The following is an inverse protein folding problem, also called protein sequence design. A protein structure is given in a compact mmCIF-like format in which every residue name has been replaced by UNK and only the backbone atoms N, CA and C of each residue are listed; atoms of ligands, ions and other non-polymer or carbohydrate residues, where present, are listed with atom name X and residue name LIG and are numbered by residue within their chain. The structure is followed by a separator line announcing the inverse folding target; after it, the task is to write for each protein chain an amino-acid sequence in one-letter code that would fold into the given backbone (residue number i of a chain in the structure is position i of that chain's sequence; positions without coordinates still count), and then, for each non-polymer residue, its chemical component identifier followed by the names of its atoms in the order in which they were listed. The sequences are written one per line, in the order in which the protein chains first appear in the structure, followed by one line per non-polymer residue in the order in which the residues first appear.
data_IF_501359312766
#
_entry.id   IF_501359312766
#
_cell.length_a   1.000
_cell.length_b   1.000
_cell.length_c   1.000
_cell.angle_alpha   90.00
_cell.angle_beta   90.00
_cell.angle_gamma   90.00
#
_symmetry.space_group_name_H-M   'P 1'
#
loop_
_entity.id
_entity.type
_entity.pdbx_description
1 polymer ?
#
# COMPACT_ATOMS: atom_id res chain seq x y z
N UNK A 1 36.13 18.79 -1.02
CA UNK A 1 35.99 17.83 -2.35
C UNK A 1 34.81 18.41 -3.38
N UNK A 2 33.75 18.62 -3.15
CA UNK A 2 32.94 18.54 -3.61
C UNK A 2 33.19 20.20 -4.42
N UNK A 3 33.12 21.06 -3.49
CA UNK A 3 33.45 22.95 -3.87
C UNK A 3 34.79 22.65 -4.56
N UNK A 4 35.42 21.79 -4.49
CA UNK A 4 37.39 22.01 -5.34
C UNK A 4 36.65 21.48 -6.56
N UNK A 5 35.85 20.67 -6.95
CA UNK A 5 35.42 20.01 -8.53
C UNK A 5 34.58 21.13 -9.00
N UNK A 6 33.82 21.77 -8.21
CA UNK A 6 32.81 22.66 -9.24
C UNK A 6 33.89 23.87 -9.59
N UNK A 7 35.00 24.42 -8.32
CA UNK A 7 35.76 25.39 -8.23
C UNK A 7 36.51 25.04 -9.82
N UNK A 8 36.87 23.98 -10.66
CA UNK A 8 37.61 23.26 -11.48
C UNK A 8 36.94 22.88 -12.46
N UNK A 9 35.75 22.66 -12.49
CA UNK A 9 34.64 21.99 -13.48
C UNK A 9 35.54 22.67 -14.95
N UNK A 10 35.31 23.77 -14.90
CA UNK A 10 36.03 24.84 -16.26
C UNK A 10 37.14 24.64 -16.81
N UNK A 11 38.32 24.24 -15.81
CA UNK A 11 39.39 24.58 -16.20
C UNK A 11 40.05 22.51 -16.83
N UNK A 12 39.30 21.29 -16.06
CA UNK A 12 39.74 20.70 -15.90
C UNK A 12 39.13 19.90 -17.51
N UNK A 13 40.29 18.88 -17.88
CA UNK A 13 39.73 18.05 -19.52
C UNK A 13 38.37 17.13 -18.48
N UNK A 14 37.23 16.67 -19.17
CA UNK A 14 36.39 16.28 -19.07
C UNK A 14 36.56 14.44 -18.75
N UNK A 15 37.41 14.24 -19.24
CA UNK A 15 38.38 12.45 -18.86
C UNK A 15 38.92 12.51 -17.95
N UNK A 16 39.79 13.58 -17.46
CA UNK A 16 40.28 13.57 -15.94
C UNK A 16 39.20 14.20 -14.54
N UNK A 17 38.14 14.61 -15.21
CA UNK A 17 37.27 14.72 -14.04
C UNK A 17 36.29 13.60 -14.05
N UNK A 18 36.01 12.55 -14.81
CA UNK A 18 35.73 11.29 -14.33
C UNK A 18 36.50 10.44 -14.09
N UNK A 19 37.59 10.33 -14.13
CA UNK A 19 38.69 9.87 -13.75
C UNK A 19 38.59 10.00 -11.83
N UNK A 20 38.38 11.20 -11.52
CA UNK A 20 38.69 11.75 -10.61
C UNK A 20 37.16 10.80 -9.77
N UNK A 21 35.80 11.00 -10.32
CA UNK A 21 34.43 10.65 -9.71
C UNK A 21 34.84 8.92 -9.72
N UNK A 22 35.33 8.64 -10.69
CA UNK A 22 34.89 7.11 -11.10
C UNK A 22 36.48 6.47 -9.59
N UNK A 23 37.19 6.66 -9.61
CA UNK A 23 38.64 5.76 -9.12
C UNK A 23 38.44 6.48 -7.37
N UNK A 24 38.52 8.03 -7.50
CA UNK A 24 38.46 8.83 -6.25
C UNK A 24 37.29 8.99 -5.14
N UNK A 25 36.48 9.82 -6.06
CA UNK A 25 35.12 9.73 -5.08
C UNK A 25 34.42 8.97 -4.63
N UNK A 26 33.66 7.93 -5.47
CA UNK A 26 33.17 6.61 -5.61
C UNK A 26 33.17 5.87 -4.31
N UNK A 27 34.42 5.51 -4.76
CA UNK A 27 34.88 4.21 -3.88
C UNK A 27 34.85 5.21 -2.30
N UNK A 28 35.35 6.23 -2.18
CA UNK A 28 35.20 6.85 -0.84
C UNK A 28 33.79 7.05 -0.32
N UNK A 29 32.62 7.25 -1.07
CA UNK A 29 31.39 7.89 -0.92
C UNK A 29 30.96 6.03 -0.57
N UNK A 30 31.13 5.18 -1.12
CA UNK A 30 31.00 3.76 -0.51
C UNK A 30 31.01 3.12 0.23
N UNK A 31 32.72 3.53 0.65
CA UNK A 31 33.21 3.31 2.20
C UNK A 31 32.76 3.50 2.81
N UNK A 32 32.49 5.17 2.52
CA UNK A 32 31.52 5.97 3.59
C UNK A 32 30.03 5.59 4.10
N UNK A 33 29.63 5.33 3.34
CA UNK A 33 27.78 4.89 3.17
C UNK A 33 27.86 3.52 4.32
N UNK A 34 29.34 2.85 3.87
CA UNK A 34 29.11 1.12 4.21
C UNK A 34 29.94 1.22 6.04
N UNK A 35 30.22 2.54 6.18
CA UNK A 35 30.83 2.96 7.90
C UNK A 35 29.80 3.53 8.48
N UNK A 36 28.72 4.26 7.79
CA UNK A 36 27.75 4.94 8.38
C UNK A 36 26.71 3.96 9.32
N UNK A 37 26.86 4.66 10.49
CA UNK A 37 25.34 4.25 11.20
C UNK A 37 24.45 4.88 11.62
N UNK A 38 23.43 4.87 11.11
CA UNK A 38 22.22 6.11 11.39
C UNK A 38 21.97 6.43 12.99
N UNK A 39 22.21 5.09 13.67
CA UNK A 39 21.80 5.15 15.07
C UNK A 39 23.13 6.23 16.07
N UNK A 40 23.75 6.53 15.44
CA UNK A 40 25.09 7.66 16.05
C UNK A 40 24.69 8.72 15.38
N UNK A 41 24.45 8.92 13.96
CA UNK A 41 24.05 9.92 13.76
C UNK A 41 22.96 11.09 14.13
N UNK A 42 22.63 10.88 15.56
CA UNK A 42 21.48 11.72 16.13
C UNK A 42 22.27 13.14 16.18
N UNK A 43 23.49 13.03 16.64
CA UNK A 43 24.48 13.91 16.81
C UNK A 43 25.00 14.08 15.72
N UNK A 44 25.42 13.76 14.28
CA UNK A 44 26.05 13.86 13.01
C UNK A 44 25.32 14.19 12.02
N UNK A 45 26.18 14.51 11.16
CA UNK A 45 25.24 15.56 9.98
C UNK A 45 24.68 14.41 9.27
N UNK A 46 23.20 14.62 8.66
CA UNK A 46 22.34 13.22 7.96
C UNK A 46 22.87 13.05 6.76
N UNK A 47 23.14 11.57 6.30
CA UNK A 47 22.94 11.11 5.25
C UNK A 47 22.74 11.87 4.29
N UNK A 48 21.85 12.27 3.61
CA UNK A 48 21.16 13.05 2.36
C UNK A 48 22.45 14.44 2.50
N UNK A 49 22.78 15.26 3.27
CA UNK A 49 23.44 16.36 2.92
C UNK A 49 25.24 16.01 2.64
N UNK A 50 25.53 15.04 2.34
CA UNK A 50 26.88 14.84 2.19
C UNK A 50 26.56 13.31 0.73
N UNK A 51 25.27 13.06 0.47
CA UNK A 51 25.22 12.00 -0.61
C UNK A 51 24.69 12.75 -1.61
N UNK A 52 23.57 13.32 -1.78
CA UNK A 52 22.55 14.04 -2.43
C UNK A 52 23.52 15.29 -3.35
N UNK A 53 24.39 16.14 -3.01
CA UNK A 53 25.49 16.81 -3.73
C UNK A 53 26.15 16.02 -5.16
N UNK A 54 26.18 14.85 -4.91
CA UNK A 54 26.89 14.06 -5.96
C UNK A 54 25.73 13.49 -6.81
N UNK A 55 24.67 13.44 -6.30
CA UNK A 55 23.85 12.84 -7.10
C UNK A 55 23.56 13.30 -8.55
N UNK A 56 23.97 14.82 -9.06
CA UNK A 56 23.99 15.28 -10.38
C UNK A 56 25.29 14.91 -11.15
N UNK A 57 26.19 14.37 -10.53
CA UNK A 57 28.25 14.28 -11.19
C UNK A 57 27.62 12.71 -11.14
N UNK A 58 27.29 11.71 -10.17
CA UNK A 58 27.18 10.48 -10.48
C UNK A 58 26.30 9.60 -10.26
N UNK A 59 24.83 10.21 -10.70
CA UNK A 59 23.86 9.73 -11.00
C UNK A 59 23.54 8.16 -10.34
N UNK A 60 23.41 7.34 -11.99
CA UNK A 60 23.07 6.08 -11.81
C UNK A 60 24.76 4.82 -11.07
N UNK A 61 25.61 5.21 -10.74
CA UNK A 61 26.57 4.79 -10.23
C UNK A 61 26.19 4.99 -8.46
N UNK A 62 25.82 5.84 -7.83
CA UNK A 62 25.29 5.93 -6.42
C UNK A 62 23.95 4.89 -6.50
N UNK A 63 23.09 4.39 -7.42
CA UNK A 63 22.20 3.36 -7.42
C UNK A 63 22.98 2.13 -6.33
N UNK A 64 24.08 1.81 -6.73
CA UNK A 64 24.76 0.80 -6.27
C UNK A 64 24.63 0.53 -4.69
N UNK A 65 24.90 1.84 -4.00
CA UNK A 65 24.78 1.98 -2.26
C UNK A 65 23.11 2.01 -2.04
N UNK A 66 22.12 2.47 -2.92
CA UNK A 66 20.93 2.83 -1.70
C UNK A 66 20.38 1.86 -1.56
N UNK A 67 20.54 0.16 -1.82
CA UNK A 67 19.95 -0.85 -0.93
C UNK A 67 20.60 -0.94 0.23
N UNK A 68 22.05 -0.88 0.62
CA UNK A 68 22.74 -0.68 1.40
C UNK A 68 22.41 0.74 2.51
N UNK A 69 22.00 1.49 2.28
CA UNK A 69 21.30 2.66 2.74
C UNK A 69 20.03 2.17 3.15
N UNK A 70 19.06 1.93 2.48
CA UNK A 70 17.80 1.38 2.73
C UNK A 70 17.71 0.59 3.77
N UNK A 71 18.57 -0.47 3.54
CA UNK A 71 18.57 -1.73 4.88
C UNK A 71 19.15 -0.85 6.09
N UNK A 72 20.27 0.22 6.37
CA UNK A 72 20.53 0.56 7.24
C UNK A 72 19.64 1.39 7.95
N UNK A 73 19.14 2.41 6.93
CA UNK A 73 17.31 3.50 7.59
C UNK A 73 16.70 2.19 7.97
N UNK A 74 16.08 1.54 7.78
CA UNK A 74 15.08 0.11 8.05
C UNK A 74 15.38 -0.47 9.07
N UNK A 75 16.68 -0.75 9.80
CA UNK A 75 17.01 -1.79 10.59
C UNK A 75 17.82 -0.84 11.44
N UNK A 76 18.79 0.35 11.30
CA UNK A 76 18.82 0.59 12.27
C UNK A 76 17.59 1.86 13.12
N UNK A 77 17.11 3.07 11.96
CA UNK A 77 16.23 4.08 12.25
C UNK A 77 14.80 3.27 12.55
N UNK A 78 14.04 2.74 11.28
CA UNK A 78 13.18 2.65 11.40
C UNK A 78 12.35 1.57 12.12
N UNK A 79 13.43 0.36 12.75
CA UNK A 79 12.88 -1.01 13.79
C UNK A 79 12.75 -0.49 14.72
N UNK A 80 13.34 0.72 15.61
CA UNK A 80 13.23 0.77 17.00
C UNK A 80 12.40 2.47 16.77
N UNK A 81 11.91 2.77 15.38
CA UNK A 81 11.10 4.16 15.19
C UNK A 81 9.78 3.87 15.75
N UNK A 82 9.57 5.36 16.80
CA UNK A 82 7.93 5.32 16.99
C UNK A 82 7.01 6.38 15.98
N UNK A 83 6.37 6.54 15.89
CA UNK A 83 5.41 7.40 15.09
C UNK A 83 5.61 8.73 15.22
N UNK A 84 5.40 9.35 17.22
CA UNK A 84 5.78 10.80 18.10
C UNK A 84 7.27 10.80 17.63
N UNK A 85 7.99 10.37 17.09
CA UNK A 85 9.29 10.77 16.13
C UNK A 85 9.24 11.43 14.91
N UNK A 86 9.66 12.75 14.93
CA UNK A 86 9.34 13.70 13.94
C UNK A 86 10.96 13.63 13.29
N UNK A 87 11.72 13.17 13.63
CA UNK A 87 12.75 13.24 13.25
C UNK A 87 13.14 12.14 11.84
N UNK A 88 12.65 10.78 12.11
CA UNK A 88 12.43 9.88 11.13
C UNK A 88 11.73 10.62 9.51
N UNK A 89 10.73 11.52 9.82
CA UNK A 89 10.11 12.85 8.42
C UNK A 89 11.45 13.34 7.67
N UNK A 90 12.16 13.66 9.02
CA UNK A 90 12.97 14.88 8.39
C UNK A 90 14.02 13.71 7.66
N UNK A 91 14.64 12.74 7.91
CA UNK A 91 15.52 12.10 7.38
C UNK A 91 15.05 11.24 6.22
N UNK A 92 13.80 10.91 5.93
CA UNK A 92 13.29 10.05 4.82
C UNK A 92 12.43 11.15 3.72
N UNK A 93 12.36 11.77 4.45
CA UNK A 93 11.86 12.79 3.36
C UNK A 93 12.44 13.23 2.15
N UNK A 94 14.27 13.51 1.91
CA UNK A 94 14.55 14.08 1.29
C UNK A 94 15.23 13.10 -0.09
N UNK A 95 14.83 11.32 0.43
CA UNK A 95 15.02 10.45 -0.26
C UNK A 95 13.94 9.73 -0.80
N UNK A 96 12.55 10.34 -0.98
CA UNK A 96 11.71 10.06 -1.71
C UNK A 96 11.43 10.16 -3.09
N UNK A 97 12.49 11.28 -3.84
CA UNK A 97 13.19 11.45 -5.11
C UNK A 97 13.42 10.84 -5.14
N UNK A 98 14.60 10.04 -4.71
CA UNK A 98 15.98 9.40 -5.01
C UNK A 98 16.13 7.95 -5.19
N UNK A 99 15.00 7.05 -4.69
CA UNK A 99 14.87 5.84 -4.36
C UNK A 99 13.44 5.83 -5.44
N UNK A 100 13.98 4.60 -6.20
CA UNK A 100 12.96 3.97 -6.90
C UNK A 100 11.16 3.71 -6.47
N UNK A 101 10.28 4.11 -7.07
CA UNK A 101 8.90 4.18 -6.29
C UNK A 101 8.70 2.94 -5.61
N UNK A 102 8.81 2.14 -5.95
CA UNK A 102 8.40 0.35 -5.82
C UNK A 102 9.38 0.18 -4.25
N UNK A 103 10.12 0.73 -4.13
CA UNK A 103 11.27 0.09 -3.04
C UNK A 103 10.62 1.69 -2.11
N UNK A 104 10.43 2.20 -2.53
CA UNK A 104 10.07 2.94 -1.47
C UNK A 104 8.71 3.00 -0.81
N UNK A 105 7.84 2.36 -1.88
CA UNK A 105 7.11 2.17 -1.20
C UNK A 105 6.47 1.00 -0.48
N UNK A 106 7.26 -0.14 -0.88
CA UNK A 106 7.50 -1.14 -0.11
C UNK A 106 8.02 -0.70 1.32
N UNK A 107 9.00 0.03 1.60
CA UNK A 107 9.93 0.52 2.62
C UNK A 107 8.84 1.20 3.51
N UNK A 108 8.05 2.42 2.78
CA UNK A 108 7.06 2.80 4.04
C UNK A 108 5.81 1.90 4.06
N UNK A 109 5.49 1.00 3.44
CA UNK A 109 4.10 0.41 3.82
C UNK A 109 4.88 -1.14 5.09
N UNK A 110 6.11 -1.21 4.72
CA UNK A 110 6.62 -2.28 6.06
C UNK A 110 6.97 -1.53 7.15
N UNK A 111 7.46 -0.21 7.45
CA UNK A 111 7.80 0.23 8.37
C UNK A 111 7.28 1.25 8.84
N UNK A 112 6.36 2.03 8.15
CA UNK A 112 5.67 3.36 8.12
C UNK A 112 4.54 2.83 8.88
N UNK A 113 3.87 2.57 7.44
CA UNK A 113 2.73 1.95 7.45
C UNK A 113 1.93 0.84 8.91
N UNK A 114 2.72 -0.09 9.12
CA UNK A 114 2.40 -1.14 10.03
C UNK A 114 2.98 -0.55 11.51
N UNK A 115 3.59 0.37 11.75
CA UNK A 115 3.71 1.00 12.50
C UNK A 115 2.74 2.20 13.24
N UNK A 116 1.57 3.19 12.05
CA UNK A 116 0.91 4.16 11.83
C UNK A 116 -0.72 2.77 12.68
N UNK A 117 -0.28 1.92 11.96
CA UNK A 117 -1.72 0.80 11.92
C UNK A 117 -1.76 0.13 13.68
N UNK A 118 -0.69 -0.26 14.20
CA UNK A 118 -0.18 -0.60 15.46
C UNK A 118 -0.92 0.26 16.53
N UNK A 119 0.15 2.19 16.01
CA UNK A 119 -0.62 3.04 16.98
C UNK A 119 -1.83 3.26 16.73
N UNK A 120 -3.00 2.97 15.66
CA UNK A 120 -4.37 3.16 15.70
C UNK A 120 -5.06 1.72 16.23
N UNK A 121 -3.77 0.68 16.39
CA UNK A 121 -5.19 -0.50 17.05
C UNK A 121 -4.34 -0.02 18.37
N UNK A 122 -4.10 0.92 19.36
CA UNK A 122 -3.79 1.26 20.54
C UNK A 122 -4.96 2.17 21.04
N UNK A 123 -5.94 2.83 20.10
CA UNK A 123 -6.58 4.30 20.13
C UNK A 123 -7.41 3.35 20.98
N UNK A 124 -7.94 4.26 21.88
CA UNK A 124 -9.42 4.00 22.28
C UNK A 124 -10.50 5.13 22.36
N UNK A 125 -11.52 4.59 21.54
CA UNK A 125 -12.43 5.18 21.60
C UNK A 125 -13.43 5.31 22.42
N UNK A 126 -13.92 6.04 23.28
CA UNK A 126 -14.39 6.08 24.70
C UNK A 126 -16.46 7.01 23.78
N UNK A 127 -17.29 6.47 24.39
CA UNK A 127 -18.75 6.36 24.17
C UNK A 127 -18.70 8.34 24.74
N UNK A 128 -18.21 8.84 25.76
CA UNK A 128 -18.49 9.96 26.04
C UNK A 128 -18.28 10.97 25.37
N UNK A 129 -19.08 11.31 24.21
CA UNK A 129 -19.08 13.14 23.51
C UNK A 129 -17.90 14.04 24.00
N UNK A 130 -17.76 14.45 25.26
CA UNK A 130 -17.62 15.51 25.75
C UNK A 130 -15.84 15.46 26.18
N UNK A 131 -15.45 13.62 26.21
CA UNK A 131 -13.93 13.30 25.80
C UNK A 131 -13.35 13.62 24.64
N UNK A 132 -13.92 13.44 23.85
CA UNK A 132 -13.00 13.64 22.01
C UNK A 132 -12.42 14.83 22.02
N UNK A 133 -11.12 14.58 22.60
CA UNK A 133 -10.05 15.28 21.94
C UNK A 133 -9.60 14.46 20.60
N UNK A 134 -8.74 15.52 19.90
CA UNK A 134 -8.10 14.86 18.88
C UNK A 134 -7.18 14.13 18.60
N UNK A 135 -7.31 12.62 18.51
CA UNK A 135 -6.18 11.75 18.91
C UNK A 135 -4.52 12.26 18.44
N UNK A 136 -3.57 11.92 19.11
CA UNK A 136 -2.16 12.20 18.22
C UNK A 136 -1.91 11.28 17.18
N UNK A 137 -2.48 10.10 16.88
CA UNK A 137 -2.53 9.06 16.47
C UNK A 137 -2.80 9.53 14.92
N UNK A 138 -4.10 10.46 15.07
CA UNK A 138 -4.24 10.84 13.69
C UNK A 138 -3.81 12.23 13.40
N UNK A 139 -2.81 12.69 13.99
CA UNK A 139 -1.65 13.48 13.33
C UNK A 139 -0.50 13.38 13.31
N UNK A 140 -0.01 11.82 13.28
CA UNK A 140 1.19 11.21 12.92
C UNK A 140 0.66 10.47 11.12
N UNK A 141 -0.31 10.09 10.89
CA UNK A 141 -1.08 9.66 9.72
C UNK A 141 -0.99 10.93 9.27
N UNK A 142 -1.58 11.67 8.88
CA UNK A 142 -1.50 13.00 8.68
C UNK A 142 -0.30 13.71 8.00
N UNK A 143 0.67 13.49 9.04
CA UNK A 143 2.65 13.62 8.66
C UNK A 143 2.40 12.91 7.36
N UNK A 144 2.73 11.72 7.56
CA UNK A 144 2.77 10.75 6.54
C UNK A 144 1.99 10.28 5.31
N UNK A 145 0.77 11.26 5.08
CA UNK A 145 -0.26 11.31 4.26
C UNK A 145 0.33 11.96 2.71
N UNK A 146 1.46 12.43 2.68
CA UNK A 146 2.32 13.50 1.35
C UNK A 146 3.20 12.58 1.12
N UNK A 147 3.83 11.62 1.78
CA UNK A 147 4.78 10.69 1.32
C UNK A 147 4.59 9.03 1.10
N UNK A 148 3.19 8.97 1.46
CA UNK A 148 2.84 7.30 0.88
C UNK A 148 1.39 7.32 0.45
N UNK A 149 1.27 6.76 -0.79
CA UNK A 149 -0.24 6.97 -1.80
C UNK A 149 -1.48 6.52 -0.80
N UNK A 150 -2.28 7.21 -0.81
CA UNK A 150 -3.90 7.25 0.01
C UNK A 150 -4.16 6.05 0.18
N UNK A 151 -4.22 4.62 -1.00
CA UNK A 151 -4.68 3.90 -0.50
C UNK A 151 -3.64 2.53 0.67
N UNK A 152 -2.54 2.59 1.23
CA UNK A 152 -2.01 2.25 2.08
C UNK A 152 -2.50 2.81 3.83
N UNK A 153 -3.13 4.17 3.46
CA UNK A 153 -3.68 4.92 4.53
C UNK A 153 -4.58 4.31 4.77
N UNK A 154 -5.65 3.52 3.52
CA UNK A 154 -7.21 3.53 4.22
C UNK A 154 -7.31 2.05 5.02
N UNK A 155 -6.54 1.37 5.11
CA UNK A 155 -6.18 -0.15 6.07
C UNK A 155 -5.98 0.20 7.36
N UNK A 156 -5.74 1.61 7.52
CA UNK A 156 -5.05 2.32 9.08
C UNK A 156 -6.16 3.11 9.59
N UNK A 157 -7.13 3.81 8.77
CA UNK A 157 -7.85 4.42 9.02
C UNK A 157 -9.60 3.56 9.47
N UNK A 158 -9.24 1.89 8.53
CA UNK A 158 -10.34 1.22 8.68
C UNK A 158 -10.18 0.58 10.21
N UNK A 159 -8.89 0.54 11.25
CA UNK A 159 -9.01 0.31 11.95
C UNK A 159 -9.76 1.29 13.55
N UNK A 160 -9.26 2.35 13.05
CA UNK A 160 -9.90 3.44 13.18
C UNK A 160 -11.54 3.46 13.39
N UNK A 161 -11.85 3.27 12.30
CA UNK A 161 -14.06 3.05 12.05
C UNK A 161 -14.19 1.98 11.97
N UNK A 162 -13.84 0.55 12.75
CA UNK A 162 -13.94 -0.46 12.85
C UNK A 162 -14.32 -0.28 14.56
N UNK A 163 -13.89 0.43 15.14
CA UNK A 163 -13.57 0.03 16.87
C UNK A 163 -14.70 1.87 16.85
N UNK A 164 -14.68 2.73 15.93
CA UNK A 164 -15.78 3.82 16.01
C UNK A 164 -16.98 3.31 15.74
N UNK A 165 -17.35 2.39 14.47
CA UNK A 165 -18.56 1.32 14.68
C UNK A 165 -18.95 0.34 15.28
N UNK A 166 -18.12 -0.24 16.54
CA UNK A 166 -18.14 -0.97 17.01
C UNK A 166 -19.01 -0.26 18.41
N UNK A 167 -18.46 0.29 18.97
CA UNK A 167 -18.85 1.59 19.96
C UNK A 167 -20.25 2.31 19.73
N UNK A 168 -20.50 2.95 18.57
CA UNK A 168 -21.70 3.20 18.28
C UNK A 168 -22.32 2.00 18.27
N UNK A 169 -22.56 0.94 17.74
CA UNK A 169 -23.60 -0.34 17.28
C UNK A 169 -23.68 -0.26 19.15
N UNK A 170 -23.12 -0.66 19.62
CA UNK A 170 -23.00 -0.94 21.15
C UNK A 170 -24.07 -0.06 22.33
N UNK A 171 -23.52 1.41 21.45
CA UNK A 171 -24.40 2.11 22.67
C UNK A 171 -25.59 2.61 22.32
N UNK A 172 -25.87 2.27 20.56
CA UNK A 172 -27.10 1.93 19.90
C UNK A 172 -28.15 1.11 20.44
N UNK A 173 -27.47 0.03 20.69
CA UNK A 173 -28.06 -1.19 21.45
C UNK A 173 -28.30 -0.98 23.10
N UNK A 174 -28.32 0.32 23.88
CA UNK A 174 -28.18 0.13 25.24
C UNK A 174 -29.45 1.15 25.35
N UNK A 175 -30.45 1.71 24.27
CA UNK A 175 -31.31 2.72 24.59
C UNK A 175 -30.65 4.10 24.64
N UNK A 176 -29.74 4.78 24.10
CA UNK A 176 -29.02 6.04 24.38
C UNK A 176 -29.78 7.26 24.05
N UNK A 177 -29.80 8.13 24.43
CA UNK A 177 -30.36 9.82 23.83
C UNK A 177 -29.58 9.50 22.43
N UNK A 178 -30.75 10.15 21.71
CA UNK A 178 -29.91 10.49 20.24
C UNK A 178 -29.26 11.82 19.82
N UNK A 179 -29.57 12.64 20.96
CA UNK A 179 -29.06 13.86 21.13
C UNK A 179 -27.57 13.91 21.27
N UNK A 180 -26.98 12.91 22.63
CA UNK A 180 -25.61 12.54 22.68
C UNK A 180 -24.96 12.05 21.66
N UNK A 181 -25.72 10.90 21.08
CA UNK A 181 -24.81 10.04 19.95
C UNK A 181 -24.73 10.92 18.79
N UNK A 182 -25.56 11.96 18.59
CA UNK A 182 -25.40 13.14 17.49
C UNK A 182 -24.12 14.02 17.85
N UNK A 183 -24.17 14.17 18.78
CA UNK A 183 -22.90 15.26 19.21
C UNK A 183 -21.56 14.32 19.26
N UNK A 184 -21.73 13.35 19.77
CA UNK A 184 -20.70 12.53 19.55
C UNK A 184 -20.04 11.84 18.04
N UNK A 185 -20.65 11.66 17.23
CA UNK A 185 -20.77 11.83 15.67
C UNK A 185 -19.91 12.87 14.95
N UNK A 186 -20.66 13.95 14.99
CA UNK A 186 -20.67 14.98 14.94
C UNK A 186 -18.92 15.40 15.25
N UNK A 187 -18.96 15.22 16.82
CA UNK A 187 -17.34 15.40 16.99
C UNK A 187 -16.08 14.65 16.25
N UNK A 188 -16.17 13.36 16.28
CA UNK A 188 -16.05 12.63 15.57
C UNK A 188 -15.22 12.92 14.17
N UNK A 189 -16.76 13.20 13.38
CA UNK A 189 -16.69 14.01 12.22
C UNK A 189 -15.43 14.91 12.17
N UNK A 190 -15.76 16.12 12.87
CA UNK A 190 -15.19 17.31 12.85
C UNK A 190 -13.49 17.36 14.01
N UNK A 191 -13.40 16.01 13.75
CA UNK A 191 -11.60 15.72 13.88
C UNK A 191 -11.33 15.26 12.74
N UNK A 192 -11.53 14.95 12.06
CA UNK A 192 -11.23 14.23 10.77
C UNK A 192 -10.44 15.62 9.83
N UNK A 193 -9.25 15.15 9.15
CA UNK A 193 -8.76 16.37 8.03
C UNK A 193 -9.89 16.62 6.99
N UNK A 194 -9.78 17.43 6.58
CA UNK A 194 -10.86 17.77 5.26
C UNK A 194 -10.67 17.22 3.67
N UNK A 195 -9.41 16.53 3.79
CA UNK A 195 -8.56 16.04 2.92
C UNK A 195 -8.83 14.82 3.22
N UNK A 196 -9.32 13.73 4.61
CA UNK A 196 -9.54 12.99 4.28
C UNK A 196 -11.10 12.40 3.95
N UNK A 197 -11.79 13.60 4.58
CA UNK A 197 -13.65 13.55 4.49
C UNK A 197 -13.84 13.66 3.00
N UNK A 198 -12.90 14.00 2.06
CA UNK A 198 -13.16 13.84 0.47
C UNK A 198 -13.12 12.79 -0.01
N UNK A 199 -12.18 11.48 0.74
CA UNK A 199 -11.80 10.22 0.45
C UNK A 199 -13.20 9.66 -0.04
N UNK A 200 -13.32 8.96 -1.04
CA UNK A 200 -15.17 8.23 -1.23
C UNK A 200 -15.03 6.85 -0.12
N UNK A 201 -14.00 6.65 0.20
CA UNK A 201 -13.37 5.13 1.20
C UNK A 201 -14.22 5.65 2.82
N UNK A 202 -13.80 6.68 3.20
CA UNK A 202 -13.66 7.33 3.95
C UNK A 202 -15.37 8.05 4.25
N UNK A 203 -15.91 8.52 3.28
CA UNK A 203 -17.54 9.18 3.32
C UNK A 203 -18.31 7.89 3.35
N UNK A 204 -18.02 6.81 2.59
CA UNK A 204 -18.76 5.41 2.94
C UNK A 204 -18.86 4.63 4.04
N UNK A 205 -17.95 4.94 5.07
CA UNK A 205 -17.33 4.46 6.42
C UNK A 205 -18.53 5.33 6.85
N UNK A 206 -18.39 6.59 7.46
CA UNK A 206 -19.58 7.73 7.72
C UNK A 206 -20.67 7.30 7.33
N UNK A 207 -21.05 6.83 6.54
CA UNK A 207 -22.46 6.57 5.68
C UNK A 207 -23.04 5.68 6.57
N UNK A 208 -22.22 4.38 6.93
CA UNK A 208 -22.40 3.29 7.10
C UNK A 208 -22.70 3.79 9.23
N UNK A 209 -22.32 4.50 9.57
CA UNK A 209 -22.45 4.60 11.02
C UNK A 209 -23.72 5.46 11.00
N UNK A 210 -24.29 6.63 9.37
CA UNK A 210 -25.26 7.28 9.76
C UNK A 210 -26.46 6.28 9.74
N UNK A 211 -26.17 5.38 8.73
CA UNK A 211 -27.36 4.47 8.54
C UNK A 211 -27.64 3.62 9.53
N UNK A 212 -26.96 2.80 10.37
CA UNK A 212 -26.71 2.18 12.01
C UNK A 212 -27.69 3.32 13.22
N UNK A 213 -27.44 4.81 13.00
CA UNK A 213 -28.33 5.70 13.23
C UNK A 213 -29.66 5.70 13.02
N UNK A 214 -29.95 6.35 11.62
CA UNK A 214 -31.09 5.32 11.28
C UNK A 214 -32.10 4.46 11.60
N UNK A 215 -31.27 3.28 11.58
CA UNK A 215 -32.33 2.40 11.90
C UNK A 215 -32.56 2.48 13.34
N UNK A 216 -31.66 2.45 14.45
CA UNK A 216 -31.83 2.31 15.31
C UNK A 216 -33.16 3.65 15.86
N UNK A 217 -33.49 4.79 15.79
CA UNK A 217 -34.15 5.81 15.28
C UNK A 217 -35.68 5.38 15.16
N UNK A 218 -35.32 4.34 13.97
CA UNK A 218 -36.87 3.75 13.61
C UNK A 218 -37.25 2.34 14.64
N UNK A 219 -36.64 1.81 15.75
CA UNK A 219 -36.01 0.96 16.48
C UNK A 219 -36.13 -0.24 16.07
N UNK A 220 -35.22 -0.45 15.50
CA UNK A 220 -34.54 -1.75 14.36
C UNK A 220 -33.12 -1.69 14.90
N UNK A 221 -32.42 -3.01 15.52
CA UNK A 221 -31.04 -3.34 15.82
C UNK A 221 -30.41 -2.76 14.68
N UNK A 222 -29.25 -1.63 15.23
CA UNK A 222 -28.22 -1.56 14.60
C UNK A 222 -27.36 -2.78 13.78
N UNK A 223 -27.56 -2.58 12.30
CA UNK A 223 -26.63 -4.13 11.81
C UNK A 223 -25.22 -3.70 11.71
N UNK A 224 -24.09 -3.87 12.71
CA UNK A 224 -22.63 -3.85 11.71
C UNK A 224 -23.16 -4.53 10.40
N UNK A 225 -22.93 -3.91 9.33
CA UNK A 225 -22.37 -4.35 8.10
C UNK A 225 -20.85 -4.81 8.53
N UNK A 226 -20.44 -6.10 9.02
CA UNK A 226 -19.08 -6.31 9.26
C UNK A 226 -18.48 -6.11 7.89
N UNK A 227 -17.55 -5.19 7.30
CA UNK A 227 -17.06 -5.41 6.25
C UNK A 227 -16.34 -7.16 6.65
N UNK A 228 -17.17 -7.63 5.69
CA UNK A 228 -16.75 -9.05 5.74
C UNK A 228 -15.79 -9.22 4.78
N UNK A 229 -14.92 -8.90 5.30
CA UNK A 229 -13.61 -9.42 4.37
C UNK A 229 -13.14 -10.56 4.80
N UNK A 230 -13.81 -11.47 3.62
CA UNK A 230 -13.80 -13.52 3.30
C UNK A 230 -15.19 -13.76 3.04
N UNK A 231 -16.37 -13.17 3.33
CA UNK A 231 -17.66 -14.12 2.67
C UNK A 231 -18.60 -12.92 2.06
N UNK A 232 -18.48 -12.00 2.19
CA UNK A 232 -19.04 -11.00 0.84
C UNK A 232 -18.14 -10.39 -0.13
N UNK A 233 -17.35 -10.44 -0.40
CA UNK A 233 -16.67 -9.96 -1.37
C UNK A 233 -17.32 -10.51 -2.66
N UNK A 234 -18.71 -11.26 -2.58
CA UNK A 234 -19.60 -11.84 -3.76
C UNK A 234 -20.56 -11.26 -4.22
N UNK A 235 -21.08 -9.91 -3.04
CA UNK A 235 -22.11 -9.15 -3.35
C UNK A 235 -21.83 -7.82 -3.41
N UNK A 236 -21.76 -7.70 -4.53
CA UNK A 236 -21.86 -6.05 -5.57
C UNK A 236 -20.88 -4.80 -5.16
N UNK A 237 -19.90 -4.54 -6.07
CA UNK A 237 -19.00 -2.81 -5.61
C UNK A 237 -17.87 -3.15 -6.72
N UNK A 238 -16.93 -3.97 -7.02
CA UNK A 238 -16.19 -4.25 -7.73
C UNK A 238 -16.80 -5.90 -8.67
N UNK A 239 -17.03 -5.76 -9.79
CA UNK A 239 -17.40 -6.63 -10.85
C UNK A 239 -15.54 -7.96 -10.70
N UNK A 240 -15.19 -9.19 -9.53
CA UNK A 240 -14.52 -9.62 -9.30
C UNK A 240 -13.81 -9.70 -10.77
N UNK A 241 -12.45 -10.25 -10.61
CA UNK A 241 -11.93 -11.02 -11.84
C UNK A 241 -12.56 -11.90 -12.06
N UNK A 242 -13.00 -12.79 -11.47
CA UNK A 242 -13.73 -14.03 -11.90
C UNK A 242 -15.33 -13.70 -13.08
N UNK A 243 -15.79 -12.96 -12.36
CA UNK A 243 -17.28 -11.96 -12.85
C UNK A 243 -16.72 -11.37 -14.16
N UNK A 244 -15.72 -10.81 -14.29
CA UNK A 244 -14.71 -10.42 -15.39
C UNK A 244 -14.85 -11.53 -16.38
N UNK A 245 -14.00 -12.59 -16.14
CA UNK A 245 -13.70 -13.65 -17.03
C UNK A 245 -14.95 -14.17 -17.39
N UNK A 246 -16.06 -14.71 -16.81
CA UNK A 246 -17.29 -15.13 -16.77
C UNK A 246 -18.02 -14.62 -17.68
N UNK A 247 -18.20 -13.35 -17.52
CA UNK A 247 -19.05 -11.91 -18.24
C UNK A 247 -18.31 -12.03 -19.70
N UNK A 248 -17.14 -12.18 -19.65
CA UNK A 248 -16.04 -12.31 -21.25
C UNK A 248 -16.45 -13.57 -22.18
N UNK A 249 -16.18 -14.49 -21.04
CA UNK A 249 -16.79 -15.95 -21.45
C UNK A 249 -18.14 -16.36 -22.19
N UNK A 250 -18.97 -15.83 -21.50
CA UNK A 250 -20.86 -15.44 -21.48
C UNK A 250 -20.66 -14.80 -22.99
N UNK A 251 -19.99 -13.64 -23.27
CA UNK A 251 -19.96 -12.51 -24.29
C UNK A 251 -19.43 -13.15 -25.77
N UNK A 252 -18.14 -14.25 -25.47
CA UNK A 252 -17.76 -15.08 -26.77
C UNK A 252 -18.22 -16.13 -26.99
N UNK A 253 -19.40 -16.71 -26.24
CA UNK A 253 -20.31 -17.92 -26.39
C UNK A 253 -19.62 -19.08 -25.60
N UNK A 254 -18.47 -18.65 -25.02
CA UNK A 254 -17.54 -20.17 -24.30
C UNK A 254 -18.12 -20.31 -22.73
N UNK A 255 -18.16 -21.04 -22.23
CA UNK A 255 -18.11 -21.70 -21.09
C UNK A 255 -16.95 -21.54 -19.79
N UNK A 256 -17.41 -20.85 -18.46
CA UNK A 256 -16.26 -20.19 -17.64
C UNK A 256 -16.72 -21.51 -16.70
N UNK A 257 -16.12 -22.65 -16.20
CA UNK A 257 -16.14 -23.95 -14.81
C UNK A 257 -15.38 -23.60 -14.12
N UNK A 258 -15.68 -24.49 -13.10
CA UNK A 258 -14.04 -25.02 -12.06
C UNK A 258 -14.51 -26.51 -12.72
N UNK A 259 -12.77 -26.75 -12.75
CA UNK A 259 -12.35 -28.69 -13.07
C UNK A 259 -11.76 -29.17 -11.73
N UNK A 260 -13.12 -29.73 -11.14
CA UNK A 260 -13.54 -30.11 -9.45
C UNK A 260 -12.24 -31.57 -9.83
N UNK A 261 -11.24 -31.57 -8.79
CA UNK A 261 -9.92 -32.33 -8.84
C UNK A 261 -8.94 -32.63 -9.41
N UNK A 262 -8.54 -30.98 -9.86
CA UNK A 262 -7.45 -31.30 -10.56
C UNK A 262 -6.80 -29.85 -9.72
N UNK A 263 -6.21 -29.96 -8.40
CA UNK A 263 -5.40 -28.77 -8.15
C UNK A 263 -3.69 -28.60 -8.19
N UNK A 264 -3.49 -27.68 -8.86
CA UNK A 264 -2.25 -27.69 -8.70
C UNK A 264 -0.86 -27.72 -7.56
N UNK A 265 0.40 -28.39 -7.41
CA UNK A 265 0.92 -28.04 -5.99
C UNK A 265 0.76 -26.76 -5.00
N UNK A 266 0.57 -25.88 -5.78
CA UNK A 266 0.14 -24.38 -4.92
C UNK A 266 -1.29 -24.02 -4.86
N UNK A 267 -2.14 -25.33 -4.55
CA UNK A 267 -3.22 -25.09 -3.86
C UNK A 267 -4.07 -23.73 -4.27
N UNK A 268 -4.50 -23.79 -5.87
CA UNK A 268 -4.98 -22.78 -6.61
C UNK A 268 -5.84 -23.60 -7.15
N UNK A 269 -7.67 -23.04 -7.59
CA UNK A 269 -8.54 -23.61 -7.91
C UNK A 269 -8.20 -23.50 -9.75
N UNK A 270 -8.37 -24.35 -10.58
CA UNK A 270 -8.26 -24.68 -11.70
C UNK A 270 -9.70 -23.80 -12.43
N UNK A 271 -9.74 -23.35 -13.61
CA UNK A 271 -11.00 -23.03 -14.07
C UNK A 271 -10.74 -23.88 -15.94
N UNK A 272 -11.81 -23.88 -16.40
CA UNK A 272 -11.63 -24.39 -17.85
C UNK A 272 -12.32 -22.82 -18.37
N UNK A 273 -11.67 -22.49 -19.03
CA UNK A 273 -12.06 -21.27 -20.06
C UNK A 273 -12.54 -21.74 -21.86
N UNK A 274 -13.36 -22.01 -22.07
CA UNK A 274 -13.99 -23.10 -23.43
C UNK A 274 -12.75 -24.25 -22.95
N UNK A 275 -12.13 -24.70 -23.83
CA UNK A 275 -11.15 -25.59 -23.88
C UNK A 275 -9.69 -25.48 -23.45
N UNK A 276 -9.19 -24.34 -22.68
CA UNK A 276 -8.05 -24.10 -21.96
C UNK A 276 -8.44 -24.07 -20.58
N UNK A 277 -7.05 -24.03 -20.13
CA UNK A 277 -7.33 -24.74 -18.40
C UNK A 277 -6.68 -22.84 -18.00
N UNK A 278 -7.12 -22.53 -16.87
CA UNK A 278 -7.20 -21.02 -16.56
C UNK A 278 -7.24 -21.27 -14.72
N UNK A 279 -6.18 -20.23 -14.03
CA UNK A 279 -6.00 -20.07 -12.98
C UNK A 279 -6.05 -18.68 -12.36
N UNK A 280 -6.67 -18.02 -11.53
CA UNK A 280 -6.82 -16.92 -10.86
C UNK A 280 -6.16 -16.64 -9.73
N UNK A 281 -5.20 -15.95 -9.74
CA UNK A 281 -4.42 -15.57 -8.71
C UNK A 281 -5.28 -14.00 -8.13
N UNK A 282 -6.07 -14.37 -6.78
CA UNK A 282 -7.18 -13.81 -6.22
C UNK A 282 -6.19 -12.32 -5.34
N UNK A 283 -5.16 -12.80 -4.95
CA UNK A 283 -3.97 -12.15 -4.39
C UNK A 283 -3.54 -11.05 -4.48
N UNK A 284 -3.03 -11.49 -6.04
CA UNK A 284 -2.06 -10.36 -6.98
C UNK A 284 -3.30 -9.88 -8.20
N UNK A 285 -4.33 -10.07 -8.15
CA UNK A 285 -5.32 -9.87 -9.20
C UNK A 285 -4.62 -10.19 -10.63
N UNK A 286 -4.54 -11.52 -10.67
CA UNK A 286 -3.64 -11.89 -12.17
C UNK A 286 -4.40 -13.79 -12.40
N UNK A 287 -4.03 -13.10 -13.91
CA UNK A 287 -5.03 -14.61 -14.81
C UNK A 287 -3.53 -15.40 -15.41
N UNK A 288 -3.51 -16.64 -15.01
CA UNK A 288 -2.89 -17.71 -15.83
C UNK A 288 -3.57 -18.77 -16.62
N UNK A 289 -2.41 -18.65 -17.99
CA UNK A 289 -3.30 -20.18 -18.63
C UNK A 289 -2.39 -21.01 -18.81
N UNK A 290 -2.97 -22.20 -19.00
CA UNK A 290 -1.90 -23.36 -19.58
C UNK A 290 -1.95 -23.65 -20.60
N UNK A 291 -0.62 -23.47 -21.17
CA UNK A 291 0.47 -23.86 -22.62
C UNK A 291 0.24 -24.72 -22.61
N UNK A 292 -0.45 -25.70 -23.54
CA UNK A 292 -0.78 -27.08 -23.29
C UNK A 292 0.57 -27.91 -24.13
N UNK A 293 1.28 -26.66 -24.71
CA UNK A 293 2.59 -27.67 -25.81
C UNK A 293 3.55 -27.60 -24.79
N UNK A 294 3.90 -26.70 -23.70
CA UNK A 294 5.00 -27.05 -22.91
C UNK A 294 4.38 -27.23 -21.06
N UNK A 295 3.13 -27.26 -20.95
CA UNK A 295 2.36 -27.69 -19.56
C UNK A 295 3.04 -26.25 -18.53
N UNK A 296 3.42 -25.17 -19.22
CA UNK A 296 3.70 -24.13 -18.29
C UNK A 296 2.25 -23.27 -17.74
N UNK A 297 2.43 -22.57 -17.04
CA UNK A 297 1.37 -21.74 -16.55
C UNK A 297 2.08 -20.28 -17.20
N UNK A 298 1.32 -19.43 -18.13
CA UNK A 298 1.71 -18.22 -18.32
C UNK A 298 0.56 -17.05 -17.65
N UNK A 299 1.31 -15.91 -17.73
CA UNK A 299 0.36 -14.62 -17.39
C UNK A 299 -0.61 -14.54 -18.50
N UNK A 300 -1.70 -14.22 -18.54
CA UNK A 300 -2.50 -13.71 -19.82
C UNK A 300 -3.61 -12.59 -19.31
N UNK A 301 -4.01 -11.89 -20.42
CA UNK A 301 -4.74 -10.87 -20.27
C UNK A 301 -6.26 -11.66 -21.20
N UNK A 302 -7.57 -11.33 -20.76
CA UNK A 302 -8.71 -11.51 -21.65
C UNK A 302 -8.52 -12.08 -22.97
N UNK A 303 -7.75 -10.73 -23.55
CA UNK A 303 -8.15 -11.04 -25.19
C UNK A 303 -7.19 -12.38 -25.57
N UNK A 304 -5.97 -12.33 -24.44
CA UNK A 304 -5.18 -13.63 -25.15
C UNK A 304 -5.57 -14.82 -24.70
N UNK A 305 -6.63 -15.14 -23.57
CA UNK A 305 -7.64 -16.12 -23.47
C UNK A 305 -8.41 -16.69 -24.48
N UNK A 306 -9.51 -15.85 -25.41
CA UNK A 306 -9.88 -15.90 -26.42
C UNK A 306 -9.12 -16.55 -27.79
N UNK A 307 -7.56 -15.71 -27.93
CA UNK A 307 -6.80 -16.05 -28.71
C UNK A 307 -6.35 -18.04 -28.63
N UNK A 308 -5.98 -18.10 -27.34
CA UNK A 308 -5.67 -19.40 -27.03
C UNK A 308 -6.54 -20.03 -26.81
N UNK A 309 -7.89 -20.26 -26.76
CA UNK A 309 -9.11 -21.11 -27.50
C UNK A 309 -9.21 -21.35 -28.41
N UNK A 310 -8.83 -19.93 -29.57
CA UNK A 310 -9.13 -20.46 -30.94
C UNK A 310 -8.22 -21.08 -31.35
N UNK A 311 -6.76 -20.98 -30.87
CA UNK A 311 -5.95 -21.71 -31.46
C UNK A 311 -5.51 -23.42 -31.25
N UNK A 312 -6.51 -23.49 -29.49
CA UNK A 312 -6.35 -24.89 -29.08
C UNK A 312 -7.35 -25.56 -30.24
N UNK A 313 -8.59 -24.87 -30.32
CA UNK A 313 -9.99 -25.31 -31.50
C UNK A 313 -9.38 -25.95 -32.33
N UNK A 314 -8.36 -24.83 -32.78
CA UNK A 314 -7.52 -25.35 -34.54
C UNK A 314 -6.59 -26.40 -34.53
N UNK A 315 -6.29 -26.80 -33.40
CA UNK A 315 -4.97 -28.16 -33.20
C UNK A 315 -6.01 -28.99 -33.19
N UNK A 316 -7.05 -29.08 -32.34
CA UNK A 316 -7.93 -30.45 -31.82
C UNK A 316 -9.06 -30.40 -32.83
N UNK A 317 -9.08 -30.03 -34.14
CA UNK A 317 -9.84 -30.19 -35.31
C UNK A 317 -8.52 -31.14 -36.57
N UNK A 318 -8.00 -30.70 -36.58
CA UNK A 318 -6.27 -31.52 -37.62
C UNK A 318 -5.99 -32.64 -36.58
N UNK A 319 -6.40 -33.02 -35.78
CA UNK A 319 -5.93 -34.49 -35.24
C UNK A 319 -6.88 -35.31 -35.48
#
# INVERSE_FOLDING_TARGET
MLRFLESWEKLLPPAVLRTILDNVVLPKLLAAVDLWDPRETAEEIPIHTWIHPWLPLLGHKLETCYPTICSRLASGVLDAWHPSDESAYSLLSPWKTVFDPDSWEELMVKFIVSKLSAAMQELQVSMNPAGNQKPYQFEWVQTWATHIPSHHLLPTWDIFFNKWQDVLCRWLCSNPLFEEVTKWFLGWKNLLPKELVANEHIRYRLSLGLEMMARAAQGLRPRKRKLETQEKAQQHGYVSMREVIEAHAQYNGLAFKPKPGRIPKDGHQIYGFGNISVIIDFVKEKVFAQIVEEGRWSLVCLEQLLELHNQYGLKKRRR
#
